data_IF_677028579208
#
_entry.id   IF_677028579208
#
_cell.length_a   1.000
_cell.length_b   1.000
_cell.length_c   1.000
_cell.angle_alpha   90.00
_cell.angle_beta   90.00
_cell.angle_gamma   90.00
#
_symmetry.space_group_name_H-M   'P 1'
#
loop_
_entity.id
_entity.type
_entity.pdbx_description
1 polymer ?
#
# COMPACT_ATOMS: atom_id res chain seq x y z
N UNK A 1 20.38 -21.98 1.68
CA UNK A 1 19.34 -20.65 1.10
C UNK A 1 18.69 -20.70 0.24
N UNK A 2 17.41 -20.51 0.36
CA UNK A 2 15.75 -20.65 -0.24
C UNK A 2 15.80 -19.73 -1.36
N UNK A 3 15.26 -20.53 -2.84
CA UNK A 3 15.14 -19.52 -3.96
C UNK A 3 14.39 -17.77 -3.58
N UNK A 4 13.94 -17.96 -2.37
CA UNK A 4 13.03 -16.59 -2.42
C UNK A 4 13.93 -15.60 -1.63
N UNK A 5 14.98 -16.50 -0.97
CA UNK A 5 16.27 -14.97 -1.05
C UNK A 5 17.07 -14.61 -2.20
N UNK A 6 17.82 -14.97 -2.95
CA UNK A 6 17.85 -14.77 -4.19
C UNK A 6 17.16 -13.69 -4.89
N UNK A 7 15.54 -14.28 -5.02
CA UNK A 7 14.46 -13.04 -5.46
C UNK A 7 14.93 -11.94 -4.79
N UNK A 8 14.69 -11.77 -3.41
CA UNK A 8 14.51 -10.92 -2.38
C UNK A 8 15.84 -9.61 -2.64
N UNK A 9 16.74 -10.49 -3.00
CA UNK A 9 18.21 -9.78 -3.35
C UNK A 9 18.51 -8.81 -4.56
N UNK A 10 17.49 -9.39 -5.56
CA UNK A 10 17.61 -9.31 -7.06
C UNK A 10 16.64 -7.74 -6.67
N UNK A 11 15.60 -7.76 -6.09
CA UNK A 11 14.67 -6.16 -5.90
C UNK A 11 15.41 -5.90 -4.82
N UNK A 12 16.73 -6.00 -3.99
CA UNK A 12 17.07 -5.55 -3.11
C UNK A 12 18.08 -4.21 -4.12
N UNK A 13 18.34 -4.42 -5.15
CA UNK A 13 19.38 -4.18 -6.26
C UNK A 13 18.33 -3.44 -7.48
N UNK A 14 17.28 -2.50 -7.54
CA UNK A 14 16.39 -2.00 -7.85
C UNK A 14 16.85 -1.13 -9.25
N UNK A 15 17.64 -0.76 -9.23
CA UNK A 15 18.76 0.20 -9.93
C UNK A 15 19.79 -0.71 -11.09
N UNK A 16 19.90 -2.23 -10.94
CA UNK A 16 20.25 -2.56 -11.78
C UNK A 16 19.74 -2.59 -13.14
N UNK A 17 20.58 -2.60 -14.62
CA UNK A 17 19.75 -2.75 -15.63
C UNK A 17 19.42 -4.68 -15.49
N UNK A 18 19.46 -5.29 -15.29
CA UNK A 18 18.34 -6.08 -15.14
C UNK A 18 17.23 -5.82 -14.84
N UNK A 19 17.02 -5.15 -13.63
CA UNK A 19 15.97 -4.61 -12.66
C UNK A 19 14.94 -3.51 -13.67
N UNK A 20 15.93 -2.24 -14.15
CA UNK A 20 15.18 -1.56 -15.16
C UNK A 20 14.86 -2.13 -16.30
N UNK A 21 15.25 -3.01 -16.63
CA UNK A 21 15.14 -3.27 -17.88
C UNK A 21 13.39 -4.58 -17.66
N UNK A 22 13.37 -5.24 -16.62
CA UNK A 22 12.01 -5.93 -16.53
C UNK A 22 11.04 -4.95 -15.91
N UNK A 23 11.24 -3.80 -15.20
CA UNK A 23 10.38 -2.88 -14.70
C UNK A 23 9.89 -1.89 -15.76
N UNK A 24 10.39 -1.70 -16.97
CA UNK A 24 9.85 -0.90 -17.69
C UNK A 24 8.99 -1.51 -18.80
N UNK A 25 9.65 -3.07 -18.46
CA UNK A 25 8.51 -4.24 -20.06
C UNK A 25 7.11 -3.96 -19.21
N UNK A 26 7.28 -4.42 -17.65
CA UNK A 26 6.24 -4.37 -17.34
C UNK A 26 5.52 -3.09 -17.13
N UNK A 27 5.67 -1.77 -16.92
CA UNK A 27 5.26 -0.80 -16.97
C UNK A 27 4.72 -0.59 -17.93
N UNK A 28 4.83 -0.37 -19.42
CA UNK A 28 5.06 -0.80 -20.70
C UNK A 28 3.34 -1.34 -20.79
N UNK A 29 3.26 -2.46 -20.46
CA UNK A 29 2.15 -3.86 -20.43
C UNK A 29 0.72 -2.79 -19.49
N UNK A 30 1.68 -2.33 -18.31
CA UNK A 30 0.55 -2.26 -17.26
C UNK A 30 -0.49 -0.71 -17.54
N UNK A 31 0.15 0.01 -18.28
CA UNK A 31 -0.33 1.53 -19.34
C UNK A 31 -1.38 0.76 -19.87
N UNK A 32 -1.67 -0.10 -20.89
CA UNK A 32 -2.32 -0.56 -21.72
C UNK A 32 -3.55 -1.41 -20.85
N UNK A 33 -3.38 -1.97 -20.15
CA UNK A 33 -4.42 -2.30 -19.20
C UNK A 33 -5.28 -1.44 -18.16
N UNK A 34 -6.22 -2.06 -18.06
CA UNK A 34 -7.28 -1.12 -17.29
C UNK A 34 -6.78 -0.75 -15.77
N UNK A 35 -7.11 0.69 -14.90
CA UNK A 35 -7.10 1.31 -13.70
C UNK A 35 -6.96 0.28 -12.51
N UNK A 36 -7.64 -0.88 -12.58
CA UNK A 36 -8.23 -2.09 -11.72
C UNK A 36 -8.33 -3.40 -12.61
N UNK A 37 -7.21 -4.04 -12.82
CA UNK A 37 -7.28 -5.52 -13.17
C UNK A 37 -7.14 -6.52 -12.52
N UNK A 38 -7.56 -8.10 -12.67
CA UNK A 38 -6.96 -8.77 -11.69
C UNK A 38 -6.01 -9.67 -12.28
N UNK A 39 -4.62 -10.28 -11.91
CA UNK A 39 -3.62 -10.78 -12.12
C UNK A 39 -3.85 -11.99 -12.05
N UNK A 40 -3.43 -12.95 -12.53
CA UNK A 40 -3.39 -14.71 -11.91
C UNK A 40 -2.70 -15.08 -11.48
N UNK A 41 -1.19 -14.84 -11.65
CA UNK A 41 -0.75 -14.73 -10.09
C UNK A 41 0.56 -13.77 -9.57
N UNK A 42 1.14 -13.37 -8.76
CA UNK A 42 1.70 -12.52 -7.70
C UNK A 42 3.14 -12.48 -8.88
N UNK A 43 3.14 -11.04 -9.49
CA UNK A 43 4.63 -10.76 -9.94
C UNK A 43 5.56 -10.64 -9.01
N UNK A 44 5.55 -11.14 -7.35
CA UNK A 44 6.55 -10.85 -6.76
C UNK A 44 6.20 -11.80 -5.59
N UNK A 45 6.14 -13.37 -5.91
CA UNK A 45 6.01 -14.35 -5.36
C UNK A 45 6.79 -14.33 -3.60
N UNK A 46 7.95 -13.98 -3.80
CA UNK A 46 8.57 -13.45 -2.41
C UNK A 46 8.12 -12.76 -1.37
N UNK A 47 8.04 -11.29 -2.10
CA UNK A 47 6.65 -10.33 -1.09
C UNK A 47 5.35 -10.72 -1.12
N UNK A 48 5.00 -11.06 -1.84
CA UNK A 48 3.15 -11.82 -1.48
C UNK A 48 3.49 -12.79 -0.76
N UNK A 49 4.63 -13.67 -0.27
CA UNK A 49 3.85 -14.66 0.88
C UNK A 49 4.83 -14.35 1.89
N UNK A 50 5.53 -13.33 1.77
CA UNK A 50 6.27 -12.53 3.36
C UNK A 50 4.31 -11.77 4.04
N UNK A 51 3.40 -11.49 2.99
CA UNK A 51 2.64 -10.54 3.21
C UNK A 51 1.37 -11.48 3.80
N UNK A 52 1.50 -12.59 3.45
CA UNK A 52 0.65 -13.86 3.99
C UNK A 52 -0.02 -14.13 2.39
N UNK A 53 0.31 -14.56 1.32
CA UNK A 53 -0.22 -14.71 0.41
C UNK A 53 0.11 -16.27 0.70
N UNK A 54 -1.03 -17.12 -0.21
CA UNK A 54 -0.87 -18.68 -0.37
C UNK A 54 -1.51 -18.83 -1.70
N UNK A 55 -0.78 -19.49 -2.33
CA UNK A 55 -1.54 -20.37 -3.74
C UNK A 55 -2.53 -21.56 -3.35
N UNK A 56 -3.64 -20.97 -2.78
CA UNK A 56 -4.56 -21.25 -2.47
C UNK A 56 -5.61 -20.75 -3.53
N UNK A 57 -6.88 -21.98 -3.23
CA UNK A 57 -7.88 -20.88 -4.11
C UNK A 57 -8.55 -20.30 -2.93
N UNK A 58 -9.45 -19.13 -3.42
CA UNK A 58 -9.66 -18.05 -2.14
C UNK A 58 -9.06 -16.77 -2.05
N UNK A 59 -7.83 -16.88 -2.79
CA UNK A 59 -6.86 -15.81 -2.91
C UNK A 59 -7.15 -15.14 -4.29
N UNK A 60 -6.78 -13.79 -4.28
CA UNK A 60 -7.00 -13.21 -5.67
C UNK A 60 -5.68 -12.51 -5.22
N UNK A 61 -5.70 -11.50 -6.37
CA UNK A 61 -4.10 -10.34 -6.98
C UNK A 61 -4.87 -9.78 -7.63
N UNK A 62 -5.03 -8.36 -6.95
CA UNK A 62 -5.49 -7.30 -7.93
C UNK A 62 -4.53 -6.44 -8.50
N UNK A 63 -4.04 -6.00 -9.26
CA UNK A 63 -3.19 -4.94 -10.04
C UNK A 63 -3.88 -3.06 -9.79
N UNK A 64 -3.83 -2.66 -9.16
CA UNK A 64 -3.96 -0.85 -9.00
C UNK A 64 -3.25 -0.07 -9.57
N UNK A 65 -3.19 0.78 -10.45
CA UNK A 65 -2.58 2.09 -10.78
C UNK A 65 -3.06 2.90 -9.84
N UNK A 66 -2.56 4.40 -9.14
CA UNK A 66 -2.25 5.42 -8.07
C UNK A 66 -1.99 6.62 -8.92
N UNK A 67 -2.36 7.33 -9.23
CA UNK A 67 -1.67 9.19 -9.52
C UNK A 67 -0.21 9.52 -8.57
N UNK A 68 0.54 9.37 -9.10
CA UNK A 68 1.55 10.26 -8.32
C UNK A 68 1.56 11.76 -7.79
N UNK A 69 2.11 12.01 -7.01
CA UNK A 69 2.03 13.75 -6.58
C UNK A 69 1.10 13.64 -5.59
N UNK A 70 1.26 14.94 -5.11
CA UNK A 70 0.07 15.70 -3.69
C UNK A 70 -1.04 15.35 -4.50
N UNK A 71 -2.34 16.40 -3.41
CA UNK A 71 -3.90 16.26 -4.06
C UNK A 71 -4.09 17.94 -3.91
N UNK A 72 -4.15 18.19 -4.79
CA UNK A 72 -4.77 19.69 -4.81
C UNK A 72 -6.45 19.38 -4.15
N UNK A 73 -6.86 20.60 -3.83
CA UNK A 73 -7.81 20.61 -2.77
C UNK A 73 -9.21 21.46 -4.22
N UNK A 74 -10.54 20.53 -4.03
CA UNK A 74 -11.59 20.75 -4.60
C UNK A 74 -12.44 22.12 -4.55
N UNK A 75 -11.27 23.38 -4.81
CA UNK A 75 -12.22 24.43 -5.12
C UNK A 75 -12.34 25.25 -6.54
N UNK A 76 -13.60 25.69 -6.36
CA UNK A 76 -13.94 26.25 -7.90
C UNK A 76 -12.70 27.24 -7.89
N UNK A 77 -12.34 27.61 -8.93
CA UNK A 77 -11.39 28.55 -9.25
C UNK A 77 -10.06 28.92 -8.61
N UNK A 78 -10.08 28.37 -8.03
CA UNK A 78 -8.77 28.28 -6.62
C UNK A 78 -9.43 29.58 -5.54
N UNK A 79 -10.27 29.23 -5.68
CA UNK A 79 -10.87 30.35 -4.32
C UNK A 79 -11.07 29.84 -3.37
N UNK A 80 -10.17 30.07 -2.39
CA UNK A 80 -9.99 29.45 -1.11
C UNK A 80 -10.77 30.75 -0.29
N UNK A 81 -11.80 31.25 0.11
CA UNK A 81 -12.68 31.85 1.25
C UNK A 81 -12.00 31.86 2.49
N UNK A 82 -11.77 32.80 3.00
CA UNK A 82 -11.51 32.61 4.55
C UNK A 82 -10.35 33.39 5.40
N UNK A 83 -9.35 32.99 6.40
CA UNK A 83 -8.15 33.59 6.89
C UNK A 83 -7.35 32.69 5.73
N UNK A 84 -5.96 33.56 5.85
CA UNK A 84 -4.41 33.25 4.52
C UNK A 84 -4.37 31.94 5.08
N UNK A 85 -4.04 31.40 6.31
CA UNK A 85 -3.57 30.15 6.72
C UNK A 85 -3.91 29.27 5.90
N UNK A 86 -5.44 29.18 5.54
CA UNK A 86 -6.25 28.04 4.62
C UNK A 86 -5.83 28.25 3.42
N UNK A 87 -5.55 29.03 2.62
CA UNK A 87 -5.24 29.33 1.22
C UNK A 87 -4.79 28.57 0.35
N UNK A 88 -3.90 27.38 0.89
CA UNK A 88 -2.91 26.35 0.18
C UNK A 88 -3.61 25.90 -0.91
N UNK A 89 -3.77 25.39 -1.76
CA UNK A 89 -4.66 24.58 -2.92
C UNK A 89 -3.61 23.96 -3.75
N UNK A 90 -2.35 23.92 -4.29
CA UNK A 90 -1.96 22.35 -4.89
C UNK A 90 -0.55 21.83 -3.92
N UNK A 91 -0.16 22.27 -3.33
CA UNK A 91 1.04 22.06 -2.50
C UNK A 91 0.35 20.91 -1.13
N UNK A 92 -0.54 20.60 -0.97
CA UNK A 92 -1.00 19.75 -0.19
C UNK A 92 -1.04 18.51 -0.34
N UNK A 93 -0.41 17.80 0.45
CA UNK A 93 -0.06 16.24 0.26
C UNK A 93 -1.10 15.94 1.30
N UNK A 94 -1.49 14.30 0.54
CA UNK A 94 -2.54 13.51 0.81
C UNK A 94 -2.08 12.95 2.45
N UNK A 95 -2.90 12.94 3.73
CA UNK A 95 -2.96 12.44 5.20
C UNK A 95 -2.45 10.77 4.40
N UNK A 96 -3.18 10.24 3.78
CA UNK A 96 -3.01 8.83 3.65
C UNK A 96 -2.37 8.17 2.30
N UNK A 97 -1.36 6.91 2.89
CA UNK A 97 -0.08 7.02 1.79
C UNK A 97 -1.12 6.31 0.85
N UNK A 98 0.37 6.67 -0.77
CA UNK A 98 -0.66 5.92 -2.09
C UNK A 98 -0.91 4.53 -1.94
N UNK A 99 -0.34 3.79 -1.15
CA UNK A 99 -0.50 2.26 -0.92
C UNK A 99 -1.91 1.99 -0.30
N UNK A 100 -2.42 2.66 0.59
CA UNK A 100 -3.44 3.14 1.51
C UNK A 100 -4.98 3.28 0.62
N UNK A 101 -4.51 4.20 0.11
CA UNK A 101 -5.55 5.06 -0.85
C UNK A 101 -5.45 3.53 -2.36
N UNK A 102 -4.76 2.90 -2.81
CA UNK A 102 -4.69 1.58 -3.87
C UNK A 102 -5.50 0.20 -2.67
N UNK A 103 -5.57 0.35 -1.53
CA UNK A 103 -6.39 -0.87 -1.14
C UNK A 103 -7.53 -0.27 -0.68
N UNK A 104 -8.42 0.46 -0.31
CA UNK A 104 -9.62 1.76 -0.07
C UNK A 104 -9.92 1.36 -1.91
N UNK A 105 -9.58 1.60 -2.96
CA UNK A 105 -10.10 1.72 -4.41
C UNK A 105 -10.36 0.40 -4.81
N UNK A 106 -9.13 -0.55 -4.15
CA UNK A 106 -9.90 -2.02 -4.74
C UNK A 106 -10.57 -2.77 -3.62
N UNK A 107 -10.74 -2.22 -2.33
CA UNK A 107 -11.90 -2.55 -1.18
C UNK A 107 -13.42 -2.06 -1.90
N UNK A 108 -13.16 -1.36 -2.33
CA UNK A 108 -14.54 -0.05 -2.54
C UNK A 108 -15.45 -0.78 -3.80
N UNK A 109 -14.40 -1.29 -5.34
CA UNK A 109 -14.60 -1.90 -6.28
C UNK A 109 -15.13 -3.33 -6.08
N UNK A 110 -14.09 -3.91 -5.07
CA UNK A 110 -14.57 -5.36 -4.81
C UNK A 110 -15.07 -5.82 -3.52
N UNK A 111 -16.50 -5.10 -3.14
CA UNK A 111 -17.18 -5.66 -1.41
C UNK A 111 -17.31 -6.68 -0.93
N UNK A 112 -17.30 -8.07 -2.04
CA UNK A 112 -17.31 -9.13 -1.68
C UNK A 112 -16.04 -9.42 -1.37
N UNK A 113 -14.92 -9.35 -1.57
CA UNK A 113 -13.45 -9.74 -0.87
C UNK A 113 -13.21 -8.89 0.32
N UNK A 114 -12.16 -9.55 0.55
CA UNK A 114 -11.23 -8.66 2.14
C UNK A 114 -9.88 -8.52 1.51
N UNK A 115 -9.65 -7.25 1.90
CA UNK A 115 -8.17 -6.52 1.81
C UNK A 115 -7.27 -7.42 3.00
N UNK A 116 -6.41 -8.67 1.94
CA UNK A 116 -5.36 -8.65 3.48
C UNK A 116 -4.30 -7.74 3.59
N UNK A 117 -3.29 -7.71 2.64
CA UNK A 117 -2.20 -6.53 2.43
C UNK A 117 -2.06 -6.08 1.01
N UNK A 118 -1.05 -5.74 0.81
CA UNK A 118 -0.56 -4.83 -0.62
C UNK A 118 1.11 -4.82 -0.80
N UNK A 119 1.55 -4.66 -1.32
CA UNK A 119 2.54 -3.93 -2.09
C UNK A 119 2.97 -3.83 -3.51
N UNK A 120 4.40 -2.98 -3.37
CA UNK A 120 4.61 -1.99 -4.27
C UNK A 120 5.31 -3.19 -5.56
N UNK A 121 5.17 -2.86 -7.30
CA UNK A 121 5.22 -3.48 -8.15
C UNK A 121 6.22 -2.36 -8.61
N UNK A 122 6.07 -1.84 -9.50
CA UNK A 122 6.30 -0.98 -10.36
C UNK A 122 6.01 0.54 -10.20
N UNK A 123 6.79 1.40 -10.92
CA UNK A 123 6.50 2.43 -10.76
C UNK A 123 6.65 3.38 -12.09
N UNK A 124 6.11 4.34 -12.76
CA UNK A 124 6.07 5.33 -13.42
C UNK A 124 6.38 6.82 -13.26
N UNK A 125 6.43 7.83 -14.07
CA UNK A 125 6.27 8.95 -13.81
C UNK A 125 5.26 9.53 -13.20
N UNK A 126 3.81 9.28 -14.05
CA UNK A 126 2.37 9.81 -13.25
C UNK A 126 2.04 8.45 -12.56
N UNK A 127 2.27 7.24 -12.26
CA UNK A 127 1.97 6.56 -11.77
C UNK A 127 2.95 5.37 -11.15
N UNK A 128 1.80 4.97 -9.86
CA UNK A 128 2.77 3.93 -8.94
C UNK A 128 1.69 3.06 -9.02
N UNK A 129 2.19 1.47 -9.14
CA UNK A 129 1.47 0.46 -9.42
C UNK A 129 1.15 -0.32 -8.08
N UNK A 130 0.72 -0.98 -7.29
CA UNK A 130 0.03 -1.82 -6.34
C UNK A 130 -0.36 -3.54 -6.83
N UNK A 131 -0.13 -4.28 -6.28
CA UNK A 131 -0.71 -5.53 -6.07
C UNK A 131 -1.41 -5.60 -4.77
N UNK A 132 -2.52 -5.61 -4.57
CA UNK A 132 -3.94 -6.27 -3.21
C UNK A 132 -3.88 -7.39 -3.40
N UNK A 133 -3.78 -7.46 -2.64
CA UNK A 133 -3.83 -9.62 -2.50
C UNK A 133 -5.32 -9.53 -0.98
N UNK A 134 -6.40 -10.10 -2.21
CA UNK A 134 -7.14 -10.34 -1.37
C UNK A 134 -7.63 -11.54 -1.43
N UNK A 135 -8.82 -11.63 -0.01
CA UNK A 135 -9.27 -13.07 0.11
C UNK A 135 -10.71 -13.25 -0.18
N UNK A 136 -11.37 -14.31 -0.70
CA UNK A 136 -12.64 -14.79 -0.73
C UNK A 136 -13.13 -15.04 0.77
N UNK A 137 -14.35 -14.57 1.36
CA UNK A 137 -14.44 -15.44 2.64
C UNK A 137 -15.51 -16.43 2.75
N UNK A 138 -16.44 -16.28 1.32
CA UNK A 138 -17.11 -17.35 0.64
C UNK A 138 -16.82 -18.46 0.24
N UNK A 139 -15.24 -18.58 0.23
CA UNK A 139 -14.92 -19.81 -0.71
C UNK A 139 -14.58 -20.90 1.18
N UNK A 140 -14.32 -22.16 0.55
CA UNK A 140 -14.40 -23.40 1.63
C UNK A 140 -12.95 -23.68 2.07
N UNK A 141 -12.01 -23.49 0.73
CA UNK A 141 -10.60 -23.22 1.12
C UNK A 141 -10.25 -22.67 2.31
N UNK A 142 -10.68 -21.38 2.14
CA UNK A 142 -10.22 -20.33 3.74
C UNK A 142 -11.03 -20.35 4.50
N UNK A 143 -12.63 -20.23 4.44
CA UNK A 143 -12.74 -20.85 5.87
C UNK A 143 -12.49 -21.86 6.66
N UNK A 144 -11.69 -23.31 6.32
CA UNK A 144 -11.26 -24.30 6.80
C UNK A 144 -9.74 -23.77 7.49
N UNK A 145 -9.21 -22.82 7.10
CA UNK A 145 -7.96 -22.79 7.08
C UNK A 145 -7.59 -22.32 8.62
N UNK A 146 -7.18 -22.89 9.65
CA UNK A 146 -7.45 -21.96 10.87
C UNK A 146 -6.19 -20.79 10.64
N UNK A 147 -5.10 -20.90 9.58
CA UNK A 147 -4.34 -19.37 9.32
C UNK A 147 -4.97 -18.19 9.64
N UNK A 148 -5.65 -17.98 8.30
CA UNK A 148 -6.58 -17.01 7.74
C UNK A 148 -7.89 -17.05 8.38
N UNK A 149 -8.91 -18.25 8.40
CA UNK A 149 -10.14 -17.61 8.34
C UNK A 149 -10.60 -16.62 9.97
N UNK A 150 -9.38 -16.49 10.92
CA UNK A 150 -9.79 -15.29 10.93
C UNK A 150 -10.50 -14.15 10.50
N UNK A 151 -9.72 -13.65 9.53
CA UNK A 151 -10.28 -12.68 8.28
C UNK A 151 -11.86 -12.71 7.84
N UNK A 152 -12.63 -14.20 8.14
CA UNK A 152 -13.79 -14.68 7.63
C UNK A 152 -15.07 -13.51 8.97
N UNK A 153 -14.44 -13.32 9.89
CA UNK A 153 -14.79 -12.33 10.91
C UNK A 153 -15.39 -11.25 10.67
N UNK A 154 -16.92 -10.35 10.86
CA UNK A 154 -17.63 -9.86 10.58
C UNK A 154 -17.21 -8.55 11.03
N UNK A 155 -15.92 -8.20 11.72
CA UNK A 155 -15.00 -7.49 12.79
C UNK A 155 -14.13 -6.98 11.52
N UNK A 156 -13.69 -7.81 10.25
CA UNK A 156 -12.93 -7.01 9.44
C UNK A 156 -13.58 -6.72 8.07
N UNK A 157 -14.57 -6.31 8.38
CA UNK A 157 -15.40 -5.46 6.87
C UNK A 157 -14.39 -4.46 6.59
N UNK A 158 -14.01 -4.31 5.60
CA UNK A 158 -13.84 -2.89 4.97
C UNK A 158 -12.46 -2.41 6.16
N UNK A 159 -11.44 -3.68 6.13
CA UNK A 159 -10.27 -3.16 7.08
C UNK A 159 -9.37 -1.36 6.30
N UNK A 160 -9.55 -2.07 4.61
CA UNK A 160 -8.91 -0.66 3.98
C UNK A 160 -9.43 0.57 4.61
N UNK A 161 -10.64 0.75 4.88
CA UNK A 161 -11.37 2.17 5.31
C UNK A 161 -10.96 2.08 6.86
N UNK A 162 -9.86 2.57 7.16
CA UNK A 162 -10.52 3.17 9.04
C UNK A 162 -11.34 3.36 9.18
N UNK A 163 -12.39 3.34 10.12
CA UNK A 163 -13.85 3.90 10.94
C UNK A 163 -13.00 5.12 10.98
N UNK A 164 -14.21 6.32 10.55
CA UNK A 164 -14.02 7.71 10.63
C UNK A 164 -14.09 8.09 12.08
N UNK A 165 -13.09 8.00 12.83
CA UNK A 165 -12.98 8.20 14.07
C UNK A 165 -12.63 9.70 13.77
N UNK A 166 -12.53 10.82 14.88
CA UNK A 166 -12.27 12.17 14.55
C UNK A 166 -10.76 12.40 14.80
N UNK A 167 -9.91 13.00 13.67
CA UNK A 167 -8.81 13.23 13.62
C UNK A 167 -7.51 13.41 14.98
N UNK A 168 -7.71 12.02 15.35
CA UNK A 168 -6.45 11.91 16.87
C UNK A 168 -5.67 10.89 16.18
N UNK A 169 -5.82 9.88 15.84
CA UNK A 169 -4.89 8.54 15.14
C UNK A 169 -4.22 9.37 14.07
N UNK A 170 -3.08 9.99 14.04
CA UNK A 170 -1.91 10.18 13.45
C UNK A 170 -1.69 8.42 13.06
N UNK A 171 -0.96 7.71 12.14
CA UNK A 171 -0.59 6.60 11.68
C UNK A 171 0.32 6.74 12.39
N UNK A 172 -0.20 5.79 13.45
CA UNK A 172 0.42 5.33 14.71
C UNK A 172 1.80 4.40 14.43
N UNK A 173 2.97 4.66 14.04
CA UNK A 173 4.23 4.40 14.75
C UNK A 173 4.41 3.55 15.68
N UNK A 174 3.67 2.32 15.70
CA UNK A 174 4.28 1.30 16.89
C UNK A 174 5.81 0.98 16.68
N UNK A 175 6.24 2.32 17.07
CA UNK A 175 7.57 2.53 17.75
C UNK A 175 7.44 2.48 19.20
N UNK A 176 8.19 1.82 20.01
CA UNK A 176 8.25 2.14 21.37
C UNK A 176 8.93 3.16 21.22
N UNK A 177 8.69 4.72 21.21
CA UNK A 177 9.15 5.67 21.14
C UNK A 177 9.24 6.01 22.27
N UNK A 178 10.44 6.97 22.97
CA UNK A 178 10.34 7.41 24.62
C UNK A 178 9.03 8.73 24.32
N UNK A 179 9.58 9.03 23.28
CA UNK A 179 9.04 10.71 22.90
C UNK A 179 8.02 11.40 22.39
N UNK A 180 6.55 10.25 22.91
CA UNK A 180 5.34 10.63 22.51
C UNK A 180 4.77 10.48 24.06
N UNK A 181 4.55 12.25 24.45
CA UNK A 181 3.66 12.25 25.81
C UNK A 181 2.14 12.06 25.59
N UNK A 182 1.98 10.99 25.36
CA UNK A 182 0.25 10.81 24.99
C UNK A 182 -0.01 9.47 25.97
N UNK A 183 -1.06 10.22 26.96
CA UNK A 183 -1.44 8.94 28.20
C UNK A 183 -2.00 7.72 28.34
N UNK A 184 -1.47 6.64 28.98
CA UNK A 184 -1.69 5.30 28.67
C UNK A 184 -3.00 4.97 29.54
N UNK A 185 -3.69 5.38 28.51
CA UNK A 185 -5.53 4.80 29.03
C UNK A 185 -5.91 4.31 27.64
N UNK A 186 -5.50 2.73 27.27
CA UNK A 186 -6.24 2.10 26.27
C UNK A 186 -5.50 0.85 25.87
N UNK A 187 -4.93 -0.10 26.56
CA UNK A 187 -4.41 -1.77 26.58
C UNK A 187 -5.29 -2.33 26.66
N UNK A 188 -6.50 -2.52 25.94
CA UNK A 188 -6.98 -3.14 26.32
C UNK A 188 -7.02 -3.92 24.41
N UNK A 189 -6.14 -5.55 24.75
CA UNK A 189 -5.44 -6.37 23.92
C UNK A 189 -6.51 -7.14 23.03
N UNK A 190 -5.98 -6.81 21.70
CA UNK A 190 -6.11 -7.39 20.85
C UNK A 190 -5.49 -8.85 20.45
N UNK A 191 -5.19 -9.88 20.67
CA UNK A 191 -3.78 -10.65 19.58
C UNK A 191 -3.90 -10.71 18.48
N UNK A 192 -2.39 -10.59 17.87
CA UNK A 192 -1.70 -10.88 16.40
C UNK A 192 -2.45 -10.00 15.51
N UNK A 193 -1.62 -8.74 15.41
CA UNK A 193 -1.82 -7.86 14.45
C UNK A 193 -0.25 -6.93 14.34
N UNK A 194 0.61 -8.06 13.57
CA UNK A 194 1.78 -8.06 13.46
C UNK A 194 1.74 -6.65 11.77
N UNK A 195 1.09 -5.61 12.32
CA UNK A 195 1.51 -4.56 10.75
C UNK A 195 2.98 -4.44 11.00
N UNK A 196 3.71 -5.09 10.52
CA UNK A 196 4.88 -4.70 9.91
C UNK A 196 4.54 -3.55 9.21
N UNK A 197 5.21 -2.10 10.71
CA UNK A 197 5.40 -1.00 9.98
C UNK A 197 6.30 -0.55 8.88
N UNK A 198 5.75 -0.41 7.60
CA UNK A 198 6.05 0.29 6.79
C UNK A 198 5.85 1.91 6.63
N UNK A 199 7.10 1.99 7.21
CA UNK A 199 8.14 3.47 7.17
C UNK A 199 7.48 3.51 5.31
N UNK A 200 6.86 4.55 4.94
CA UNK A 200 6.96 4.67 3.72
C UNK A 200 8.22 4.94 3.19
N UNK A 201 9.30 4.41 2.52
CA UNK A 201 10.57 3.69 2.21
C UNK A 201 11.16 4.66 2.35
N UNK A 202 11.68 4.62 3.39
CA UNK A 202 13.28 5.66 3.52
C UNK A 202 13.88 6.10 2.11
N UNK A 203 14.30 5.29 1.18
CA UNK A 203 14.64 4.80 0.01
C UNK A 203 14.05 6.20 -0.96
N UNK A 204 13.35 7.01 -0.97
CA UNK A 204 13.23 8.20 -1.92
C UNK A 204 13.53 9.47 -1.65
N UNK A 205 14.13 9.51 -0.30
CA UNK A 205 15.03 10.56 0.08
C UNK A 205 16.58 11.01 -0.43
N UNK A 206 17.33 9.45 -0.62
CA UNK A 206 18.52 9.58 -1.10
C UNK A 206 19.02 9.11 -2.60
N UNK A 207 17.61 9.26 -3.62
CA UNK A 207 17.74 10.14 -4.92
C UNK A 207 17.73 11.09 -5.10
N UNK A 208 17.31 11.97 -4.35
CA UNK A 208 16.90 13.66 -4.77
C UNK A 208 18.33 14.07 -4.80
N UNK A 209 19.21 13.47 -3.52
CA UNK A 209 20.51 14.46 -3.46
C UNK A 209 21.86 13.89 -4.14
N UNK A 210 21.52 12.89 -4.98
CA UNK A 210 22.63 12.09 -5.48
C UNK A 210 22.50 13.51 -7.41
N UNK A 211 21.63 13.94 -7.62
CA UNK A 211 21.26 14.09 -8.49
C UNK A 211 21.52 15.55 -8.82
N UNK A 212 21.51 16.46 -7.75
CA UNK A 212 22.22 17.72 -7.44
C UNK A 212 23.86 17.84 -7.15
N UNK A 213 24.35 16.62 -6.61
CA UNK A 213 26.17 16.71 -6.56
C UNK A 213 26.84 16.59 -8.33
N UNK A 214 26.58 15.87 -9.15
CA UNK A 214 26.73 15.19 -10.42
C UNK A 214 26.97 16.37 -11.40
N UNK A 215 25.85 17.57 -11.17
CA UNK A 215 25.50 18.22 -12.64
C UNK A 215 26.48 20.16 -11.36
N UNK A 216 27.73 20.14 -11.01
CA UNK A 216 28.64 20.98 -10.63
C UNK A 216 29.64 20.45 -10.60
#
# INVERSE_FOLDING_TARGET
>A
MGAYRYMQELYRKKQSDVMRYLLRIRVWQYRQLTKLHRAPRPSRPDKARRLGYRSKQGYCIYRIRVRRGGRKRPVPKGCTYGKPKSHGVNELKPYRCLQSIAEERVGRRLGGLRVLNSYWVAQDASYKYFEVIMVDIHHNAIRRDPKINWLCKAVHKHREMPVSLPLERAPVVLERDIDTHKPLEDLAVLPGNARTNLTCTENDKKFMFLLIYVMQ
#
